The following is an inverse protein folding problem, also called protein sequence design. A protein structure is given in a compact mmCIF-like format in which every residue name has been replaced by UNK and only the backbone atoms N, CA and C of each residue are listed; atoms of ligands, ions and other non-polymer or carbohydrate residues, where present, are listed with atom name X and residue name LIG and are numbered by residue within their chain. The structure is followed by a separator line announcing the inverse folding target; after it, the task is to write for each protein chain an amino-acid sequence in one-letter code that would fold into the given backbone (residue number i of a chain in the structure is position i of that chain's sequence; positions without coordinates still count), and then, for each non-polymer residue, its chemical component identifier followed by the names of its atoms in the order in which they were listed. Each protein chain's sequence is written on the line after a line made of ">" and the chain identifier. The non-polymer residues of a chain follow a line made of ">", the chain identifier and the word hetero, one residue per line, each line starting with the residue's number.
data_IF_999172449783
#
_entry.id   IF_999172449783
#
_cell.length_a   1.000
_cell.length_b   1.000
_cell.length_c   1.000
_cell.angle_alpha   90.00
_cell.angle_beta   90.00
_cell.angle_gamma   90.00
#
_symmetry.space_group_name_H-M   'P 1'
#
loop_
_entity.id
_entity.type
_entity.pdbx_description
1 polymer ?
#
# COMPACT_ATOMS: atom_id res chain seq x y z
N UNK A 1 -46.97 25.79 -50.12
CA UNK A 1 -46.05 26.79 -51.38
C UNK A 1 -44.81 26.56 -51.49
N UNK A 2 -44.13 26.27 -52.32
CA UNK A 2 -44.20 25.81 -53.42
C UNK A 2 -42.60 25.05 -53.53
N UNK A 3 -42.52 23.87 -54.06
CA UNK A 3 -42.34 22.86 -55.19
C UNK A 3 -41.26 23.41 -56.20
N UNK A 4 -40.21 21.96 -55.91
CA UNK A 4 -39.85 21.39 -56.91
C UNK A 4 -38.60 22.39 -58.02
N UNK A 5 -37.33 21.45 -58.97
CA UNK A 5 -37.60 19.83 -58.86
C UNK A 5 -35.84 19.36 -58.69
N UNK A 6 -35.93 18.47 -58.67
CA UNK A 6 -34.64 17.92 -59.18
C UNK A 6 -33.85 17.58 -60.61
N UNK A 7 -33.00 17.27 -61.09
CA UNK A 7 -32.15 17.18 -62.36
C UNK A 7 -31.28 15.94 -62.01
N UNK A 8 -31.44 15.20 -62.69
CA UNK A 8 -30.71 13.79 -62.68
C UNK A 8 -30.08 13.81 -63.68
N UNK A 9 -28.24 13.49 -64.47
CA UNK A 9 -27.94 13.20 -65.80
C UNK A 9 -27.31 11.91 -65.30
N UNK A 10 -27.49 10.62 -66.09
CA UNK A 10 -27.02 9.78 -66.48
C UNK A 10 -26.05 9.95 -67.58
N UNK A 11 -25.01 9.15 -67.56
CA UNK A 11 -24.22 8.44 -68.87
C UNK A 11 -22.71 8.46 -68.93
N UNK A 12 -22.27 7.36 -68.97
CA UNK A 12 -21.18 7.33 -69.82
C UNK A 12 -20.13 6.24 -70.02
N UNK A 13 -20.33 4.92 -69.56
CA UNK A 13 -19.23 3.35 -69.25
C UNK A 13 -18.74 3.45 -70.73
N UNK A 14 -17.48 2.82 -70.36
CA UNK A 14 -16.53 2.35 -71.45
C UNK A 14 -15.50 1.50 -70.99
N UNK A 15 -15.45 0.57 -71.21
CA UNK A 15 -14.55 -0.60 -70.15
C UNK A 15 -12.93 -0.77 -71.49
N UNK A 16 -12.42 -1.40 -70.04
CA UNK A 16 -10.78 -1.55 -70.51
C UNK A 16 -10.09 -2.06 -69.78
N UNK A 17 -9.69 -3.45 -70.35
CA UNK A 17 -8.45 -4.35 -70.15
C UNK A 17 -8.16 -4.88 -68.63
N UNK A 18 -8.83 -5.95 -68.52
CA UNK A 18 -8.13 -7.44 -67.85
C UNK A 18 -6.71 -7.23 -67.98
N UNK A 19 -5.52 -7.36 -67.15
CA UNK A 19 -4.60 -7.81 -67.16
C UNK A 19 -4.22 -8.77 -66.47
N UNK A 20 -3.75 -9.99 -67.25
CA UNK A 20 -4.03 -11.43 -67.26
C UNK A 20 -2.97 -11.87 -66.32
N UNK A 21 -3.52 -12.98 -65.40
CA UNK A 21 -2.83 -13.61 -64.45
C UNK A 21 -1.61 -14.68 -64.15
N UNK A 22 -0.81 -14.12 -65.76
CA UNK A 22 0.30 -15.14 -65.76
C UNK A 22 1.48 -14.56 -65.82
N UNK A 23 1.67 -13.23 -65.45
CA UNK A 23 3.26 -13.20 -65.78
C UNK A 23 3.70 -11.79 -64.21
N UNK A 24 3.68 -13.06 -63.26
CA UNK A 24 5.20 -12.32 -62.08
C UNK A 24 5.25 -13.71 -61.49
N UNK A 25 6.24 -14.69 -61.47
CA UNK A 25 7.16 -15.68 -61.43
C UNK A 25 8.52 -14.50 -61.44
N UNK A 26 8.74 -14.31 -60.13
CA UNK A 26 10.21 -14.15 -60.19
C UNK A 26 10.51 -12.48 -59.84
N UNK A 27 10.62 -12.85 -58.48
CA UNK A 27 11.30 -11.39 -57.88
C UNK A 27 11.86 -12.32 -56.60
N UNK A 28 12.78 -12.41 -55.95
CA UNK A 28 13.60 -13.00 -55.29
C UNK A 28 13.46 -12.38 -53.60
N UNK A 29 12.79 -13.14 -52.88
CA UNK A 29 12.92 -13.62 -51.54
C UNK A 29 14.01 -13.39 -50.61
N UNK A 30 14.77 -12.24 -50.54
CA UNK A 30 15.74 -11.95 -49.46
C UNK A 30 14.75 -12.12 -48.17
N UNK A 31 14.97 -13.07 -47.98
CA UNK A 31 14.10 -13.43 -46.53
C UNK A 31 15.64 -12.73 -45.35
N UNK A 32 15.24 -11.57 -44.66
CA UNK A 32 15.67 -10.74 -43.22
C UNK A 32 14.99 -11.52 -42.53
N UNK A 33 16.19 -12.73 -41.81
CA UNK A 33 16.03 -14.02 -40.86
C UNK A 33 16.05 -12.38 -39.86
N UNK A 34 14.92 -12.19 -39.10
CA UNK A 34 15.22 -11.67 -37.48
C UNK A 34 14.98 -12.35 -36.47
N UNK A 35 16.08 -12.81 -36.16
CA UNK A 35 17.08 -13.28 -35.27
C UNK A 35 16.17 -12.57 -34.15
N UNK A 36 15.03 -13.80 -33.51
CA UNK A 36 14.65 -13.43 -32.49
C UNK A 36 15.34 -13.88 -30.87
N UNK A 37 15.67 -12.49 -30.80
CA UNK A 37 16.38 -12.49 -29.16
C UNK A 37 16.13 -13.30 -28.35
N UNK A 38 16.39 -13.94 -27.84
CA UNK A 38 15.68 -14.65 -26.64
C UNK A 38 14.93 -13.95 -25.50
N UNK A 39 13.74 -13.86 -25.21
CA UNK A 39 12.84 -12.67 -24.03
C UNK A 39 14.06 -13.42 -23.21
N UNK A 40 14.80 -12.50 -22.13
CA UNK A 40 15.47 -13.05 -20.80
C UNK A 40 14.23 -13.93 -20.14
N UNK A 41 14.34 -15.13 -20.10
CA UNK A 41 14.08 -15.73 -19.16
C UNK A 41 13.48 -15.14 -17.58
N UNK A 42 12.65 -14.79 -16.90
CA UNK A 42 12.24 -14.41 -16.34
C UNK A 42 12.64 -15.63 -14.76
N UNK A 43 13.82 -15.25 -14.54
CA UNK A 43 14.23 -15.83 -13.42
C UNK A 43 13.36 -16.16 -12.77
N UNK A 44 12.97 -16.90 -11.38
CA UNK A 44 12.15 -16.64 -10.25
C UNK A 44 12.78 -15.55 -9.06
N UNK A 45 11.94 -14.69 -9.31
CA UNK A 45 12.19 -13.15 -8.38
C UNK A 45 13.12 -13.62 -6.95
N UNK A 46 12.76 -14.29 -6.28
CA UNK A 46 13.65 -15.10 -4.67
C UNK A 46 15.38 -14.56 -4.99
N UNK A 47 15.81 -15.35 -5.97
CA UNK A 47 17.43 -15.75 -6.13
C UNK A 47 17.90 -13.86 -6.83
N UNK A 48 17.07 -13.13 -6.54
CA UNK A 48 17.51 -11.92 -6.82
C UNK A 48 17.45 -10.91 -5.83
N UNK A 49 16.88 -11.01 -4.66
CA UNK A 49 16.79 -10.54 -3.87
C UNK A 49 17.29 -10.35 -2.87
N UNK A 50 17.72 -9.65 -2.18
CA UNK A 50 18.51 -9.43 -0.75
C UNK A 50 17.61 -8.88 0.27
N UNK A 51 17.69 -9.55 1.38
CA UNK A 51 16.62 -9.47 2.77
C UNK A 51 17.88 -9.18 3.72
N UNK A 52 17.61 -8.22 4.65
CA UNK A 52 18.09 -7.86 5.90
C UNK A 52 16.76 -7.42 7.03
N UNK A 53 17.72 -7.72 8.16
CA UNK A 53 16.67 -6.81 9.38
C UNK A 53 17.42 -6.29 10.34
N UNK A 54 17.28 -5.77 10.90
CA UNK A 54 17.47 -4.23 11.90
C UNK A 54 16.86 -4.54 13.08
N UNK A 55 17.42 -4.20 13.94
CA UNK A 55 16.93 -3.99 15.10
C UNK A 55 17.46 -2.54 16.23
N UNK A 56 16.41 -1.43 16.36
CA UNK A 56 16.61 -0.20 16.71
C UNK A 56 16.51 -0.30 17.96
N UNK A 57 16.87 0.65 18.94
CA UNK A 57 16.76 0.06 20.31
C UNK A 57 15.18 1.47 20.53
N UNK A 58 14.40 1.61 21.06
CA UNK A 58 13.07 2.16 21.41
C UNK A 58 12.18 2.30 22.94
N UNK A 59 12.42 3.07 23.41
CA UNK A 59 11.64 3.51 24.84
C UNK A 59 12.55 3.26 25.89
N UNK A 60 11.32 1.54 26.51
CA UNK A 60 12.05 1.13 27.71
C UNK A 60 13.50 0.04 27.38
N UNK A 61 14.64 -0.23 27.78
CA UNK A 61 15.60 -0.93 27.83
C UNK A 61 14.91 -2.43 27.57
N UNK A 62 15.85 -2.90 26.35
CA UNK A 62 15.02 -4.60 25.96
C UNK A 62 14.06 -4.31 24.63
N UNK A 63 13.46 -3.00 24.25
CA UNK A 63 12.30 -2.92 23.14
C UNK A 63 13.50 -2.41 22.21
N UNK A 64 12.85 -2.94 21.36
CA UNK A 64 13.40 -2.83 20.17
C UNK A 64 12.41 -2.86 18.68
N UNK A 65 12.66 -1.68 17.73
CA UNK A 65 11.78 -1.62 16.70
C UNK A 65 12.20 -2.29 16.03
N UNK A 66 11.47 -3.75 15.00
CA UNK A 66 11.74 -4.51 14.00
C UNK A 66 11.57 -3.89 12.58
N UNK A 67 13.12 -3.58 12.31
CA UNK A 67 12.78 -3.09 10.36
C UNK A 67 13.56 -4.01 9.86
N UNK A 68 12.44 -4.33 8.22
CA UNK A 68 13.07 -5.23 7.35
C UNK A 68 13.24 -4.27 5.74
N UNK A 69 14.58 -4.72 5.76
CA UNK A 69 14.92 -3.87 4.34
C UNK A 69 14.82 -4.88 3.52
N UNK A 70 13.89 -4.84 1.61
CA UNK A 70 14.35 -6.17 0.56
C UNK A 70 14.67 -4.97 -0.09
N UNK A 71 15.70 -5.96 -1.30
CA UNK A 71 16.31 -4.91 -2.53
C UNK A 71 16.64 -5.70 -3.30
N UNK A 72 16.95 -5.34 -5.00
CA UNK A 72 18.20 -6.18 -5.77
C UNK A 72 19.25 -6.27 -5.74
N UNK A 73 19.30 -7.93 -5.19
CA UNK A 73 21.01 -9.09 -4.76
C UNK A 73 21.89 -7.83 -5.59
N UNK A 74 23.02 -6.97 -4.99
CA UNK A 74 24.34 -6.54 -5.93
C UNK A 74 24.10 -5.26 -5.77
N UNK A 75 23.23 -4.35 -5.65
CA UNK A 75 22.70 -3.19 -5.37
C UNK A 75 22.72 -2.52 -4.17
N UNK A 76 24.15 -1.46 -3.53
CA UNK A 76 23.82 -1.06 -2.44
C UNK A 76 24.04 0.52 -2.38
N UNK A 77 23.93 0.90 -3.77
CA UNK A 77 23.12 1.97 -3.60
C UNK A 77 22.30 2.54 -4.47
N UNK A 78 21.44 3.41 -3.64
CA UNK A 78 20.18 3.88 -4.05
C UNK A 78 20.21 5.31 -4.03
N UNK A 79 19.36 6.02 -5.24
CA UNK A 79 18.60 7.59 -4.86
C UNK A 79 17.72 7.22 -4.05
N UNK A 80 17.31 8.85 -3.26
CA UNK A 80 16.60 8.85 -2.53
C UNK A 80 15.01 8.72 -3.28
N UNK A 81 14.98 8.91 -4.45
CA UNK A 81 13.60 8.77 -5.21
C UNK A 81 13.14 7.07 -5.58
N UNK A 82 14.37 6.30 -5.10
CA UNK A 82 14.60 4.74 -4.83
C UNK A 82 14.37 4.17 -3.48
N UNK A 83 13.71 4.51 -2.52
CA UNK A 83 14.07 4.41 -1.34
C UNK A 83 12.46 4.52 -0.82
N UNK A 84 11.69 3.49 -0.28
CA UNK A 84 10.99 3.58 -0.05
C UNK A 84 10.86 2.63 1.56
N UNK A 85 10.07 3.51 2.26
CA UNK A 85 9.44 3.02 4.14
C UNK A 85 7.93 2.60 3.92
N UNK A 86 7.45 1.41 4.21
CA UNK A 86 6.06 1.25 4.54
C UNK A 86 6.03 1.31 6.46
N UNK A 87 4.85 1.55 6.39
CA UNK A 87 3.99 1.77 7.67
C UNK A 87 2.92 0.91 7.26
N UNK A 88 2.45 -0.37 8.80
CA UNK A 88 1.30 -0.80 8.38
C UNK A 88 0.07 -0.02 9.55
N UNK A 89 -1.40 -0.69 9.32
CA UNK A 89 -2.64 -0.01 9.94
C UNK A 89 -2.45 -0.57 11.59
N UNK A 90 -3.80 -0.47 11.59
CA UNK A 90 -4.07 0.03 13.45
C UNK A 90 -3.76 -1.70 14.02
N UNK A 91 -4.02 -2.90 13.24
CA UNK A 91 -4.21 -4.05 13.48
C UNK A 91 -3.00 -5.57 13.35
N UNK A 92 -2.65 -5.14 11.77
CA UNK A 92 -1.86 -6.32 11.14
C UNK A 92 -0.40 -5.76 11.05
N UNK A 93 0.80 -6.42 11.46
CA UNK A 93 1.83 -5.84 11.56
C UNK A 93 2.53 -5.97 9.90
N UNK A 94 3.69 -4.85 9.73
CA UNK A 94 4.03 -4.61 8.04
C UNK A 94 4.55 -6.16 7.66
N UNK A 95 5.18 -6.65 8.52
CA UNK A 95 6.32 -8.04 8.15
C UNK A 95 5.15 -9.07 8.10
N UNK A 96 3.87 -9.04 7.95
CA UNK A 96 3.40 -10.00 7.65
C UNK A 96 1.79 -9.35 6.31
N UNK A 97 1.53 -8.05 6.65
CA UNK A 97 0.45 -7.64 5.63
C UNK A 97 1.50 -6.76 4.20
N UNK A 98 2.84 -6.43 4.02
CA UNK A 98 3.26 -6.18 2.79
C UNK A 98 4.63 -7.40 2.86
N UNK A 99 4.87 -8.27 3.37
CA UNK A 99 5.96 -9.14 3.34
C UNK A 99 5.61 -10.40 3.32
N UNK A 100 4.37 -10.49 2.86
CA UNK A 100 4.38 -12.16 2.72
C UNK A 100 4.05 -12.95 1.67
N UNK A 101 4.39 -13.79 1.06
CA UNK A 101 4.72 -14.22 -0.17
C UNK A 101 3.01 -14.82 -0.83
N UNK A 102 2.35 -14.03 -0.51
CA UNK A 102 1.33 -14.87 -0.77
C UNK A 102 0.95 -14.87 -2.75
N UNK A 103 0.36 -16.21 -3.16
CA UNK A 103 0.69 -16.43 -4.17
C UNK A 103 1.69 -16.49 -5.31
N UNK A 104 3.47 -16.77 -4.13
CA UNK A 104 4.42 -16.82 -4.73
C UNK A 104 4.95 -15.45 -4.97
N UNK A 105 4.60 -13.90 -4.45
CA UNK A 105 5.26 -12.86 -3.96
C UNK A 105 4.89 -12.26 -3.26
N UNK A 106 5.50 -11.47 -2.40
CA UNK A 106 5.45 -10.35 -1.55
C UNK A 106 4.96 -8.30 -2.41
N UNK A 107 4.95 -7.76 -1.57
CA UNK A 107 4.71 -6.40 -2.27
C UNK A 107 5.90 -5.71 -1.92
N UNK A 108 6.36 -6.03 -0.94
CA UNK A 108 8.28 -5.90 -0.99
C UNK A 108 8.96 -6.38 -2.40
N UNK A 109 8.77 -8.03 -2.66
CA UNK A 109 9.23 -8.96 -3.91
C UNK A 109 8.59 -7.84 -5.42
N UNK A 110 7.87 -7.16 -5.02
CA UNK A 110 6.97 -6.45 -6.14
C UNK A 110 7.89 -5.53 -6.74
N UNK A 111 7.59 -4.68 -5.39
CA UNK A 111 8.68 -3.09 -5.40
C UNK A 111 10.26 -3.17 -5.05
N UNK A 112 10.61 -4.62 -4.62
CA UNK A 112 12.10 -4.41 -5.08
C UNK A 112 12.08 -4.90 -6.80
N UNK A 113 11.40 -5.85 -7.30
CA UNK A 113 11.79 -6.11 -8.34
C UNK A 113 11.51 -4.78 -9.32
N UNK A 114 11.24 -3.96 -9.31
CA UNK A 114 11.12 -2.27 -9.91
C UNK A 114 12.57 -1.66 -9.39
N UNK A 115 13.37 -2.27 -8.33
CA UNK A 115 14.65 -1.57 -8.25
C UNK A 115 14.02 -0.36 -7.38
N UNK A 116 13.36 -0.54 -6.60
CA UNK A 116 13.27 0.12 -4.89
C UNK A 116 14.51 -0.64 -4.08
N UNK A 117 14.91 -0.02 -3.00
CA UNK A 117 14.98 -0.15 -1.66
C UNK A 117 14.17 -0.03 -0.82
N UNK A 118 13.24 -1.12 -0.71
CA UNK A 118 12.49 -1.06 -0.04
C UNK A 118 12.26 -1.71 1.51
N UNK A 119 12.23 -0.74 2.40
CA UNK A 119 11.86 -1.03 3.92
C UNK A 119 10.65 -1.31 5.07
N UNK A 120 10.49 -1.93 5.30
CA UNK A 120 9.02 -1.80 6.22
C UNK A 120 9.53 -1.91 8.01
N UNK A 121 8.51 -1.10 8.53
CA UNK A 121 8.63 -1.19 10.28
C UNK A 121 7.47 -1.77 10.75
N UNK A 122 7.76 -2.68 11.71
CA UNK A 122 6.64 -2.89 13.08
C UNK A 122 6.53 -1.98 14.00
N UNK A 123 5.30 -1.73 14.04
CA UNK A 123 5.40 -0.95 15.45
C UNK A 123 5.58 -1.19 16.88
N UNK A 124 5.94 -0.89 17.76
CA UNK A 124 6.54 -1.26 18.91
C UNK A 124 4.81 -1.85 19.70
N UNK A 125 5.13 -3.22 20.09
CA UNK A 125 3.90 -4.09 20.24
C UNK A 125 2.70 -4.66 19.33
N UNK A 126 3.58 -4.47 18.00
CA UNK A 126 2.54 -5.30 16.56
C UNK A 126 4.73 -5.73 16.24
N UNK A 127 3.87 -6.89 15.48
CA UNK A 127 4.79 -7.57 15.08
C UNK A 127 6.10 -8.61 15.33
N UNK A 128 7.42 -8.39 14.55
CA UNK A 128 8.66 -8.70 15.29
C UNK A 128 8.97 -7.63 16.16
N UNK A 129 8.50 -6.46 16.62
CA UNK A 129 8.76 -5.70 16.99
C UNK A 129 8.70 -5.87 18.67
N UNK A 130 9.98 -5.76 19.78
CA UNK A 130 9.35 -5.56 20.86
C UNK A 130 8.06 -5.10 21.57
N UNK A 131 7.81 -6.24 22.74
CA UNK A 131 6.57 -5.50 23.51
C UNK A 131 7.02 -4.82 24.26
N UNK A 132 6.91 -3.70 24.98
CA UNK A 132 7.00 -2.91 26.24
C UNK A 132 6.12 -3.16 27.55
N UNK A 133 6.66 -3.48 28.52
CA UNK A 133 6.01 -4.17 29.72
C UNK A 133 4.11 -3.85 29.95
N UNK A 134 3.94 -2.65 29.36
CA UNK A 134 2.16 -2.65 29.33
C UNK A 134 1.81 -3.75 28.15
N UNK A 135 1.94 -4.25 27.20
CA UNK A 135 1.84 -5.50 26.57
C UNK A 135 2.25 -6.93 27.49
N UNK A 136 2.72 -6.73 28.32
CA UNK A 136 3.32 -7.82 29.38
C UNK A 136 1.47 -8.36 30.83
N UNK A 137 1.23 -7.03 31.29
CA UNK A 137 0.15 -6.78 31.81
C UNK A 137 -0.81 -7.23 31.58
N UNK A 138 -2.23 -7.31 32.49
CA UNK A 138 -3.80 -7.36 32.25
C UNK A 138 -3.45 -5.92 31.33
N UNK A 139 -4.44 -5.82 30.33
CA UNK A 139 -4.73 -4.46 29.43
C UNK A 139 -5.34 -3.81 30.33
N UNK A 140 -6.60 -4.25 31.35
CA UNK A 140 -7.26 -2.84 32.10
C UNK A 140 -5.96 -2.30 32.80
N UNK A 141 -5.28 -2.55 33.07
CA UNK A 141 -3.89 -2.08 34.37
C UNK A 141 -3.54 -0.69 33.49
N UNK A 142 -3.35 -0.70 32.31
CA UNK A 142 -3.10 0.16 31.91
C UNK A 142 -3.25 0.95 30.64
N UNK A 143 -3.14 2.46 30.28
CA UNK A 143 -3.89 2.99 29.33
C UNK A 143 -3.37 2.92 28.07
N UNK A 144 -3.97 3.42 27.16
CA UNK A 144 -3.88 2.80 25.67
C UNK A 144 -2.73 2.78 25.13
N UNK A 145 -1.66 1.91 24.56
CA UNK A 145 -0.53 1.98 23.87
C UNK A 145 -0.32 2.44 22.92
N UNK A 146 0.76 3.05 22.34
CA UNK A 146 0.61 3.34 21.15
C UNK A 146 -0.18 4.00 20.16
N UNK A 147 0.27 5.59 20.81
CA UNK A 147 -0.96 6.49 19.96
C UNK A 147 -0.23 6.88 19.12
N UNK A 148 -1.06 7.92 17.84
CA UNK A 148 -0.43 8.05 16.75
C UNK A 148 0.54 9.24 17.19
N UNK A 149 0.82 10.08 18.05
CA UNK A 149 2.25 10.67 18.23
C UNK A 149 3.33 10.15 18.22
N UNK A 150 3.42 9.15 19.05
CA UNK A 150 4.36 7.77 19.06
C UNK A 150 4.94 7.00 18.15
N UNK A 151 3.77 6.72 17.35
CA UNK A 151 4.01 5.94 16.10
C UNK A 151 4.59 7.08 15.30
N UNK A 152 4.47 8.25 15.14
CA UNK A 152 5.65 9.32 14.58
C UNK A 152 6.49 9.42 15.10
N UNK A 153 6.51 9.17 16.22
CA UNK A 153 8.25 9.71 16.83
C UNK A 153 8.82 8.16 16.20
N UNK A 154 8.21 7.12 15.98
CA UNK A 154 9.15 5.53 15.99
C UNK A 154 9.37 5.86 14.04
N UNK A 155 8.54 6.46 13.32
CA UNK A 155 8.80 6.77 12.02
C UNK A 155 9.81 7.27 11.85
N UNK A 156 9.91 8.91 12.41
CA UNK A 156 10.86 9.52 12.26
C UNK A 156 12.57 8.96 12.82
N UNK A 157 12.47 8.12 13.74
CA UNK A 157 13.94 7.44 13.89
C UNK A 157 13.71 6.67 13.14
N UNK A 158 13.36 5.58 12.34
CA UNK A 158 13.36 4.96 11.41
C UNK A 158 14.25 5.67 9.86
N UNK A 159 13.33 6.44 9.52
CA UNK A 159 13.85 7.38 8.81
C UNK A 159 15.11 8.31 8.53
N UNK A 160 15.37 8.77 10.23
CA UNK A 160 16.62 9.03 9.78
C UNK A 160 17.72 7.89 10.13
N UNK A 161 17.39 6.72 10.43
CA UNK A 161 18.38 4.97 10.23
C UNK A 161 18.53 5.24 9.00
N UNK A 162 17.68 5.22 7.94
CA UNK A 162 17.72 4.98 6.38
C UNK A 162 18.19 6.01 5.74
N UNK A 163 18.00 7.18 6.23
CA UNK A 163 18.87 8.49 5.82
C UNK A 163 20.10 8.26 6.02
N UNK A 164 20.52 8.08 6.85
CA UNK A 164 21.81 7.82 7.18
C UNK A 164 22.36 6.92 6.66
N UNK A 165 22.22 5.55 6.55
CA UNK A 165 22.40 4.22 5.98
C UNK A 165 22.52 4.28 4.51
N UNK A 166 21.57 4.87 4.02
CA UNK A 166 22.27 5.61 2.72
C UNK A 166 22.35 6.21 1.77
N UNK A 167 22.95 7.43 2.84
CA UNK A 167 23.43 8.44 2.63
C UNK A 167 22.54 9.43 1.78
N UNK A 168 21.35 9.69 1.81
CA UNK A 168 20.28 10.25 1.33
C UNK A 168 19.78 11.19 1.81
N UNK A 169 18.83 12.37 1.66
CA UNK A 169 18.67 13.80 2.59
C UNK A 169 16.93 13.38 2.48
N UNK A 170 16.74 12.28 1.57
CA UNK A 170 14.59 11.87 1.25
C UNK A 170 14.77 10.69 1.05
N UNK A 171 13.35 10.03 1.22
CA UNK A 171 12.69 9.02 0.87
C UNK A 171 11.96 8.65 0.56
N UNK A 172 10.88 8.31 0.27
CA UNK A 172 9.50 8.01 -0.39
C UNK A 172 9.24 7.02 1.22
N UNK A 173 7.64 7.70 1.27
CA UNK A 173 7.03 6.89 2.44
C UNK A 173 5.71 6.58 2.18
N UNK A 174 5.11 5.63 2.76
CA UNK A 174 3.75 4.90 2.42
C UNK A 174 3.15 4.25 3.92
N UNK A 175 1.89 4.59 4.05
CA UNK A 175 1.24 4.03 4.85
C UNK A 175 -0.13 3.85 4.59
N UNK A 176 -0.08 2.84 5.41
CA UNK A 176 -2.12 1.65 5.02
C UNK A 176 -2.47 2.05 6.43
N UNK A 177 -3.78 2.68 6.48
CA UNK A 177 -4.81 2.45 7.66
C UNK A 177 -4.64 3.57 8.45
N UNK A 178 -4.31 2.98 9.81
CA UNK A 178 -3.69 4.00 10.57
C UNK A 178 -2.45 4.50 10.61
N UNK A 179 -1.81 3.83 9.56
CA UNK A 179 0.07 4.17 9.49
C UNK A 179 -0.28 5.46 8.46
N UNK A 180 -1.34 5.90 7.16
CA UNK A 180 -1.27 7.38 6.93
C UNK A 180 -1.69 8.39 7.99
N UNK A 181 -2.39 7.93 9.05
CA UNK A 181 -2.21 9.48 10.10
C UNK A 181 -1.28 9.25 11.04
N UNK A 182 -0.32 8.23 10.71
CA UNK A 182 1.32 8.40 11.22
C UNK A 182 2.29 8.96 10.24
N UNK A 183 2.33 8.62 9.01
CA UNK A 183 2.93 9.28 7.96
C UNK A 183 2.94 10.84 7.39
N UNK A 184 1.31 10.95 7.04
CA UNK A 184 0.61 12.27 7.17
C UNK A 184 1.00 13.28 7.86
N UNK A 185 0.95 13.00 9.24
CA UNK A 185 1.63 13.96 10.54
C UNK A 185 2.83 14.65 10.45
N UNK A 186 3.61 12.96 9.98
CA UNK A 186 5.22 13.22 9.83
C UNK A 186 5.37 14.07 8.92
N UNK A 187 4.96 13.60 7.75
CA UNK A 187 5.56 14.61 6.37
C UNK A 187 5.36 15.81 6.65
N UNK A 188 4.47 16.63 7.03
CA UNK A 188 3.58 17.57 7.05
C UNK A 188 4.75 18.18 7.79
N UNK A 189 5.94 18.15 8.81
CA UNK A 189 6.91 18.52 9.84
C UNK A 189 8.25 18.07 9.01
N UNK A 190 8.08 17.33 8.24
CA UNK A 190 9.56 17.14 7.63
C UNK A 190 9.71 16.57 6.11
N UNK A 191 8.80 17.41 5.77
CA UNK A 191 8.78 17.47 4.18
C UNK A 191 10.65 17.78 3.22
N UNK A 192 11.14 18.50 3.99
CA UNK A 192 12.68 17.69 4.03
C UNK A 192 13.42 16.50 3.99
N UNK A 193 12.75 15.42 4.32
CA UNK A 193 13.09 14.51 4.50
C UNK A 193 12.12 13.36 3.45
N UNK A 194 11.42 13.79 2.61
CA UNK A 194 10.23 12.74 2.10
C UNK A 194 10.40 13.49 0.40
N UNK A 195 10.54 12.69 -0.19
CA UNK A 195 10.29 12.86 -1.85
C UNK A 195 9.12 12.60 -2.36
N UNK A 196 8.06 11.64 -1.90
CA UNK A 196 7.05 11.37 -2.54
C UNK A 196 6.50 10.40 -1.02
N UNK A 197 4.86 11.01 -1.02
CA UNK A 197 3.94 10.16 -0.03
C UNK A 197 2.92 9.35 -0.52
N UNK A 198 2.75 8.02 -0.59
CA UNK A 198 1.34 7.80 -0.68
C UNK A 198 0.51 6.83 0.61
N UNK A 199 -0.28 7.11 0.56
CA UNK A 199 -1.57 7.05 1.67
C UNK A 199 -2.94 5.98 0.93
N UNK A 200 -2.29 4.58 1.43
CA UNK A 200 -3.61 3.58 1.41
C UNK A 200 -4.52 3.42 2.38
N UNK A 201 -5.73 3.66 1.49
CA UNK A 201 -7.00 3.77 2.82
C UNK A 201 -6.68 5.10 3.76
N UNK A 202 -6.65 6.15 3.41
CA UNK A 202 -6.17 7.34 4.74
C UNK A 202 -7.71 7.31 5.77
N UNK A 203 -7.26 7.44 6.81
CA UNK A 203 -7.94 7.65 8.52
C UNK A 203 -7.79 8.56 8.11
N UNK A 204 -9.09 9.55 8.31
CA UNK A 204 -9.47 11.09 8.55
C UNK A 204 -10.55 10.97 9.10
N UNK A 205 -11.65 12.43 9.24
CA UNK A 205 -12.47 12.42 10.51
C UNK A 205 -13.57 11.55 10.05
N UNK A 206 -13.87 11.04 10.74
CA UNK A 206 -14.98 9.57 10.51
C UNK A 206 -16.25 9.96 11.19
N UNK A 207 -17.49 10.21 10.35
CA UNK A 207 -19.07 10.22 10.64
C UNK A 207 -19.76 9.29 11.25
N UNK A 208 -18.98 7.68 11.30
CA UNK A 208 -19.43 6.41 11.98
C UNK A 208 -18.26 5.83 12.80
N UNK A 209 -18.68 5.03 13.72
CA UNK A 209 -17.77 4.57 14.86
C UNK A 209 -16.90 3.58 14.15
N UNK A 210 -15.33 3.51 14.71
CA UNK A 210 -14.43 2.58 14.05
C UNK A 210 -14.94 1.27 14.28
N UNK A 211 -14.48 0.20 13.09
CA UNK A 211 -14.99 -1.09 13.21
C UNK A 211 -14.02 -1.90 14.36
N UNK A 212 -13.08 -0.83 14.67
CA UNK A 212 -12.07 -1.85 15.68
C UNK A 212 -12.33 -0.96 17.28
N UNK A 213 -12.45 -1.36 17.90
CA UNK A 213 -12.47 -1.32 19.38
C UNK A 213 -13.84 -1.59 19.72
N UNK A 214 -14.31 -2.70 21.39
CA UNK A 214 -15.71 -2.29 21.77
C UNK A 214 -15.84 -1.21 22.41
N UNK A 215 -16.99 -1.19 23.10
CA UNK A 215 -17.76 -0.18 24.05
C UNK A 215 -17.50 -0.04 25.21
N UNK A 216 -16.61 -0.57 25.79
CA UNK A 216 -15.92 -0.81 27.08
C UNK A 216 -14.45 -0.09 27.10
N UNK A 217 -13.95 0.45 28.93
CA UNK A 217 -12.68 1.02 28.63
C UNK A 217 -11.73 0.32 28.29
N UNK A 218 -11.11 1.17 27.66
CA UNK A 218 -9.66 1.11 26.45
C UNK A 218 -8.19 0.61 27.42
N UNK A 219 -8.04 -0.69 27.85
CA UNK A 219 -7.13 -0.23 28.04
C UNK A 219 -5.56 -0.85 27.33
N UNK A 220 -4.54 -1.16 27.30
CA UNK A 220 -3.14 -0.68 27.07
C UNK A 220 -3.35 -1.52 25.24
N UNK A 221 -4.06 -2.83 25.49
CA UNK A 221 -4.43 -3.51 23.88
C UNK A 221 -5.93 -4.16 23.62
N UNK A 222 -5.64 -4.69 22.83
CA UNK A 222 -7.11 -5.78 22.14
C UNK A 222 -6.83 -6.85 21.79
N UNK A 223 -7.44 -8.13 22.10
CA UNK A 223 -7.39 -9.04 21.66
C UNK A 223 -7.69 -9.49 20.85
N UNK A 224 -7.65 -10.16 18.80
CA UNK A 224 -8.83 -10.23 17.72
C UNK A 224 -8.15 -11.95 17.71
N UNK A 225 -9.65 -12.40 17.36
CA UNK A 225 -9.17 -13.71 17.15
C UNK A 225 -9.35 -13.52 15.35
N UNK A 226 -8.79 -15.16 15.18
CA UNK A 226 -8.53 -15.53 14.23
C UNK A 226 -10.39 -14.63 12.84
N UNK A 227 -11.24 -15.91 13.64
CA UNK A 227 -12.56 -15.38 12.97
C UNK A 227 -13.04 -13.89 13.04
N UNK A 228 -12.68 -13.50 13.73
CA UNK A 228 -13.22 -11.97 13.89
C UNK A 228 -11.93 -11.20 12.86
N UNK A 229 -10.76 -11.66 12.71
CA UNK A 229 -9.90 -11.35 11.36
C UNK A 229 -10.17 -11.19 10.27
N UNK A 230 -11.02 -12.43 9.91
CA UNK A 230 -11.42 -13.19 8.56
C UNK A 230 -12.60 -12.32 8.67
N UNK A 231 -13.66 -12.18 9.52
CA UNK A 231 -15.21 -11.08 9.47
C UNK A 231 -14.73 -9.93 8.82
N UNK A 232 -13.77 -9.20 9.71
CA UNK A 232 -13.84 -8.07 9.41
C UNK A 232 -12.74 -7.95 7.94
N UNK A 233 -12.12 -8.84 7.57
CA UNK A 233 -11.42 -8.60 5.66
C UNK A 233 -13.11 -8.60 4.74
N UNK A 234 -14.03 -9.57 5.20
CA UNK A 234 -14.71 -9.26 4.83
C UNK A 234 -15.60 -8.41 4.60
N UNK A 235 -15.90 -7.29 5.34
CA UNK A 235 -17.08 -6.47 5.73
C UNK A 235 -17.04 -5.55 4.38
N UNK A 236 -17.77 -5.70 4.20
CA UNK A 236 -18.40 -4.35 3.20
C UNK A 236 -18.72 -5.18 1.59
N UNK A 237 -18.11 -6.33 1.49
CA UNK A 237 -18.12 -7.54 0.28
C UNK A 237 -19.70 -7.47 0.08
N UNK A 238 -19.65 -7.11 -1.37
CA UNK A 238 -21.24 -7.71 -1.71
C UNK A 238 -21.53 -9.45 -1.59
N UNK A 239 -22.72 -10.10 -1.44
CA UNK A 239 -22.62 -11.22 -0.62
C UNK A 239 -22.23 -12.29 -2.07
N UNK A 240 -22.52 -12.42 -2.95
CA UNK A 240 -22.16 -12.65 -4.72
C UNK A 240 -20.06 -13.03 -5.35
N UNK A 241 -19.88 -11.22 -3.93
CA UNK A 241 -18.41 -11.85 -4.44
C UNK A 241 -17.43 -12.40 -3.28
N UNK A 242 -18.40 -12.26 -2.08
CA UNK A 242 -17.42 -13.10 -0.78
C UNK A 242 -16.37 -14.30 -1.06
N UNK A 243 -16.91 -15.19 -1.70
CA UNK A 243 -16.22 -16.49 -2.07
C UNK A 243 -15.10 -16.37 -2.64
N UNK A 244 -14.82 -15.64 -3.70
CA UNK A 244 -13.59 -15.43 -4.64
C UNK A 244 -12.95 -14.15 -4.43
N UNK A 245 -13.10 -13.43 -3.39
CA UNK A 245 -12.35 -12.24 -2.79
C UNK A 245 -11.10 -12.64 -2.13
N UNK A 246 -10.55 -13.62 -1.44
CA UNK A 246 -9.79 -14.12 -1.06
C UNK A 246 -9.39 -15.52 -1.38
N UNK A 247 -8.16 -15.27 -2.45
CA UNK A 247 -7.96 -16.82 -2.77
C UNK A 247 -7.58 -17.88 -1.97
N UNK A 248 -7.68 -19.21 -2.48
CA UNK A 248 -7.79 -20.12 -1.37
C UNK A 248 -6.66 -20.24 -0.77
N UNK A 249 -6.72 -20.73 0.97
CA UNK A 249 -5.33 -20.39 1.67
C UNK A 249 -4.58 -19.32 1.72
N UNK A 250 -4.93 -18.27 0.94
CA UNK A 250 -4.50 -16.56 1.59
C UNK A 250 -4.35 -16.37 2.68
N UNK A 251 -6.11 -16.20 3.37
CA UNK A 251 -6.18 -16.28 4.67
C UNK A 251 -5.51 -16.95 6.02
N UNK A 252 -5.59 -18.62 5.21
CA UNK A 252 -5.19 -19.32 6.49
C UNK A 252 -3.33 -19.29 6.58
N UNK A 253 -2.52 -19.38 5.58
CA UNK A 253 -1.05 -18.68 5.59
C UNK A 253 -0.80 -17.20 6.04
N UNK A 254 -1.92 -16.44 5.67
CA UNK A 254 -2.16 -15.16 6.04
C UNK A 254 -1.76 -15.18 7.78
N UNK A 255 -2.77 -15.79 8.48
CA UNK A 255 -3.25 -15.33 10.11
C UNK A 255 -2.47 -16.40 10.65
N UNK A 256 -1.76 -17.18 10.58
CA UNK A 256 -0.74 -18.18 10.21
C UNK A 256 0.21 -17.50 11.13
N UNK A 257 1.32 -16.68 10.05
CA UNK A 257 1.82 -15.59 10.27
C UNK A 257 1.99 -14.52 11.09
N UNK A 258 0.76 -14.12 10.58
CA UNK A 258 0.52 -13.05 11.73
C UNK A 258 0.27 -13.26 13.27
N UNK A 259 -0.68 -14.57 14.16
CA UNK A 259 -0.64 -14.86 14.95
C UNK A 259 0.52 -15.19 15.54
N UNK A 260 1.28 -15.91 14.88
CA UNK A 260 2.54 -16.30 15.51
C UNK A 260 3.71 -15.69 15.85
N UNK A 261 3.66 -13.96 15.26
CA UNK A 261 4.24 -12.84 15.55
C UNK A 261 3.98 -12.39 17.40
N UNK A 262 2.95 -12.66 17.58
CA UNK A 262 2.57 -12.56 19.30
C UNK A 262 3.22 -13.38 20.02
N UNK A 263 4.21 -13.80 21.07
CA UNK A 263 4.55 -14.97 21.88
C UNK A 263 3.69 -14.95 22.83
N UNK A 264 3.04 -14.19 23.51
CA UNK A 264 1.89 -14.71 23.97
C UNK A 264 0.42 -15.03 23.74
N UNK A 265 -0.05 -14.00 22.84
CA UNK A 265 -1.36 -14.05 22.14
C UNK A 265 -1.41 -15.65 21.29
N UNK A 266 -0.39 -15.57 20.96
CA UNK A 266 0.00 -17.18 19.98
C UNK A 266 -0.08 -18.55 20.98
N UNK A 267 -0.01 -18.84 22.27
CA UNK A 267 0.10 -19.51 23.12
C UNK A 267 -1.70 -19.60 23.38
N UNK A 268 -1.88 -19.07 23.94
CA UNK A 268 -3.70 -18.78 24.11
C UNK A 268 -4.28 -19.94 23.01
N UNK A 269 -5.89 -20.30 23.80
CA UNK A 269 -6.37 -21.52 22.95
C UNK A 269 -7.94 -20.80 23.16
N UNK A 270 -8.63 -20.50 22.30
CA UNK A 270 -7.92 -20.29 20.67
C UNK A 270 -7.00 -19.23 20.91
N UNK A 271 -5.63 -18.98 19.57
CA UNK A 271 -4.88 -18.25 19.66
C UNK A 271 -5.43 -17.05 19.44
N UNK A 272 -4.75 -15.80 19.75
CA UNK A 272 -5.26 -14.52 19.63
C UNK A 272 -3.58 -13.43 19.06
N UNK A 273 -4.14 -12.13 18.75
CA UNK A 273 -3.50 -11.81 17.80
C UNK A 273 -3.95 -10.24 18.96
N UNK A 274 -2.80 -9.76 20.04
CA UNK A 274 -2.95 -8.59 20.60
C UNK A 274 -2.52 -6.86 19.91
N UNK A 275 -3.10 -6.35 19.70
CA UNK A 275 -3.26 -5.53 19.36
C UNK A 275 -2.92 -4.09 19.61
N UNK A 276 -1.94 -3.20 20.20
CA UNK A 276 -2.04 -2.00 20.66
C UNK A 276 -3.53 -1.22 20.43
N UNK A 277 -3.91 -0.65 21.59
CA UNK A 277 -5.09 0.31 21.56
C UNK A 277 -4.73 1.86 21.41
N UNK A 278 -4.03 2.65 21.42
CA UNK A 278 -4.00 4.08 20.93
C UNK A 278 -4.36 4.28 19.91
N UNK A 279 -3.97 3.49 18.83
CA UNK A 279 -5.20 3.87 17.39
C UNK A 279 -7.12 4.34 18.05
N UNK A 280 -7.30 3.14 18.78
CA UNK A 280 -8.55 3.13 18.86
C UNK A 280 -9.09 4.69 20.19
N UNK A 281 -7.90 4.67 20.92
CA UNK A 281 -8.15 5.96 21.56
C UNK A 281 -8.07 6.88 20.74
N UNK A 282 -7.26 7.49 19.23
CA UNK A 282 -7.03 8.85 18.85
C UNK A 282 -8.62 8.85 18.36
N UNK A 283 -8.86 7.70 17.59
CA UNK A 283 -10.19 7.90 16.59
C UNK A 283 -10.73 8.44 17.49
N UNK A 284 -11.16 7.90 19.00
CA UNK A 284 -12.72 8.49 19.84
C UNK A 284 -12.10 10.36 19.83
N UNK A 285 -10.51 10.53 20.22
CA UNK A 285 -10.43 11.82 20.62
C UNK A 285 -10.33 12.60 19.53
N UNK A 286 -9.64 11.98 18.65
CA UNK A 286 -9.70 13.42 17.57
C UNK A 286 -10.89 13.00 15.69
N UNK A 287 -10.37 11.54 14.92
CA UNK A 287 -11.25 11.60 14.00
C UNK A 287 -12.92 11.46 14.05
N UNK A 288 -13.46 10.51 15.60
CA UNK A 288 -14.69 10.72 15.41
C UNK A 288 -15.32 11.78 16.19
N UNK A 289 -14.31 12.80 16.98
CA UNK A 289 -14.57 13.85 17.28
C UNK A 289 -14.74 15.00 16.27
N UNK A 290 -14.44 14.52 15.39
CA UNK A 290 -14.30 15.96 14.14
C UNK A 290 -12.96 16.95 14.11
N UNK A 291 -11.94 16.43 15.02
CA UNK A 291 -10.79 16.78 15.88
C UNK A 291 -9.91 16.74 14.48
N UNK A 292 -9.22 16.97 13.57
CA UNK A 292 -8.31 16.99 12.98
C UNK A 292 -6.41 16.74 13.78
N UNK A 293 -6.00 15.84 14.10
CA UNK A 293 -4.41 15.76 14.74
C UNK A 293 -3.37 16.79 13.83
N UNK A 294 -3.57 16.86 12.81
CA UNK A 294 -2.90 17.69 12.21
C UNK A 294 -3.11 18.63 10.67
N UNK A 295 -2.49 19.35 10.17
CA UNK A 295 -3.46 19.96 8.95
C UNK A 295 -2.62 19.34 7.89
N UNK A 296 -3.17 18.58 6.94
CA UNK A 296 -2.58 17.98 5.69
C UNK A 296 -2.71 19.04 4.48
N UNK A 297 -2.70 19.82 4.77
CA UNK A 297 -2.40 21.36 4.26
C UNK A 297 -0.67 22.07 4.20
N UNK A 298 -0.21 21.41 5.46
CA UNK A 298 0.92 21.15 5.45
C UNK A 298 2.07 20.82 4.35
N UNK A 299 1.42 19.20 4.14
CA UNK A 299 1.97 18.04 3.24
C UNK A 299 2.29 19.38 1.82
N UNK A 300 3.62 19.11 1.28
CA UNK A 300 4.45 20.02 0.22
C UNK A 300 4.93 18.96 -0.80
N UNK A 301 5.17 17.53 -0.82
CA UNK A 301 5.35 16.17 -1.36
C UNK A 301 4.42 16.09 -2.24
N UNK A 302 4.57 15.22 -3.47
CA UNK A 302 3.74 14.94 -4.30
C UNK A 302 3.25 13.39 -3.46
N UNK A 303 1.90 13.55 -3.51
CA UNK A 303 0.51 12.45 -2.65
C UNK A 303 0.01 11.74 -3.64
N UNK A 304 -0.26 10.13 -3.63
CA UNK A 304 -0.72 9.23 -4.11
C UNK A 304 -1.52 9.14 -3.17
N UNK A 305 -2.86 8.90 -3.16
CA UNK A 305 -4.40 8.49 -2.32
C UNK A 305 -4.63 6.93 -3.23
N UNK A 306 -4.23 5.73 -2.29
CA UNK A 306 -5.38 4.91 -2.97
C UNK A 306 -6.65 4.26 -1.57
N UNK A 307 -7.56 4.40 -2.72
CA UNK A 307 -8.94 3.48 -1.69
C UNK A 307 -9.63 2.59 -2.09
N UNK A 308 -9.94 1.51 -1.68
CA UNK A 308 -10.96 0.47 -2.19
C UNK A 308 -12.47 0.54 -2.09
N UNK A 309 -12.83 -0.17 -3.31
CA UNK A 309 -14.60 0.22 -3.39
C UNK A 309 -15.25 -0.08 -2.37
N UNK A 310 -14.71 -1.22 -1.68
CA UNK A 310 -15.57 -2.42 -0.59
C UNK A 310 -15.01 -2.22 0.65
N UNK A 311 -13.90 -1.25 0.91
CA UNK A 311 -13.25 -0.35 2.09
C UNK A 311 -14.89 0.08 3.26
N UNK A 312 -15.13 -0.88 4.08
CA UNK A 312 -15.91 -0.49 5.13
C UNK A 312 -15.49 -0.05 6.49
N UNK A 313 -13.47 -0.66 7.12
CA UNK A 313 -13.22 0.15 7.98
C UNK A 313 -13.25 1.85 7.35
N UNK A 314 -12.49 2.53 6.58
CA UNK A 314 -12.28 3.92 6.17
C UNK A 314 -13.25 3.99 4.40
N UNK A 315 -14.46 4.48 4.99
CA UNK A 315 -15.28 4.64 3.71
C UNK A 315 -14.65 5.62 2.80
N UNK A 316 -15.22 5.85 1.41
CA UNK A 316 -14.29 6.43 0.52
C UNK A 316 -14.41 7.88 1.00
N UNK A 317 -15.59 8.55 1.56
CA UNK A 317 -15.65 10.09 1.64
C UNK A 317 -14.51 10.60 2.59
N UNK A 318 -13.78 9.47 3.18
CA UNK A 318 -12.40 9.65 4.67
C UNK A 318 -11.53 9.99 3.33
N UNK A 319 -10.98 9.42 2.12
CA UNK A 319 -10.22 9.88 1.35
C UNK A 319 -10.21 10.65 0.25
N UNK A 320 -11.65 11.25 -0.02
CA UNK A 320 -11.92 12.19 -0.59
C UNK A 320 -12.01 13.49 -0.07
N UNK A 321 -12.22 13.43 1.10
CA UNK A 321 -12.71 14.65 2.10
C UNK A 321 -10.99 15.23 2.22
N UNK A 322 -10.22 13.94 2.69
CA UNK A 322 -8.64 14.14 3.16
C UNK A 322 -8.32 14.73 1.93
N UNK A 323 -7.94 14.32 0.35
CA UNK A 323 -7.74 14.70 -0.91
C UNK A 323 -8.09 16.26 -1.43
N UNK A 324 -9.04 16.75 -1.13
CA UNK A 324 -9.50 18.34 -0.72
C UNK A 324 -8.09 19.02 -0.06
N UNK A 325 -7.89 18.34 1.23
CA UNK A 325 -7.16 19.08 2.03
C UNK A 325 -5.98 19.47 1.75
N UNK A 326 -5.43 18.48 0.69
CA UNK A 326 -3.68 18.53 0.03
C UNK A 326 -3.81 19.45 -0.49
N UNK A 327 -3.56 21.14 -0.21
CA UNK A 327 -3.74 22.48 -0.95
C UNK A 327 -2.52 22.69 -1.33
N UNK A 328 -1.51 22.51 -0.94
CA UNK A 328 0.09 22.81 -0.98
C UNK A 328 1.47 21.93 -1.81
N UNK A 329 0.46 20.23 -1.83
CA UNK A 329 1.27 19.51 -2.71
C UNK A 329 1.33 20.22 -3.72
N UNK A 330 2.73 19.89 -4.62
CA UNK A 330 2.97 19.54 -5.94
C UNK A 330 1.56 19.17 -6.85
N UNK A 331 1.81 18.04 -6.99
CA UNK A 331 0.80 17.19 -7.25
C UNK A 331 -0.14 16.34 -6.38
N UNK A 332 -1.07 15.66 -6.98
CA UNK A 332 -2.17 15.07 -6.29
C UNK A 332 -2.64 13.86 -6.68
N UNK A 333 -3.02 12.73 -6.60
CA UNK A 333 -3.64 11.77 -7.40
C UNK A 333 -4.91 11.16 -5.95
N UNK A 334 -5.60 10.43 -7.02
CA UNK A 334 -6.52 9.79 -6.16
C UNK A 334 -7.14 8.47 -7.15
N UNK A 335 -6.74 7.18 -6.73
CA UNK A 335 -7.50 5.99 -7.28
C UNK A 335 -8.04 5.03 -6.71
N UNK A 336 -9.31 4.82 -6.62
CA UNK A 336 -10.44 4.10 -6.50
C UNK A 336 -10.04 2.03 -7.17
N UNK A 337 -9.78 1.52 -6.13
CA UNK A 337 -9.76 0.21 -6.73
C UNK A 337 -10.76 -0.54 -6.82
N UNK A 338 -11.24 -1.08 -8.10
CA UNK A 338 -12.44 -2.22 -7.90
C UNK A 338 -12.40 -3.34 -7.47
N UNK A 339 -13.41 -3.61 -6.31
CA UNK A 339 -13.82 -5.16 -6.02
C UNK A 339 -12.36 -5.73 -5.09
N UNK A 340 -12.19 -4.85 -4.13
CA UNK A 340 -11.22 -4.70 -3.05
C UNK A 340 -11.74 -4.12 -1.45
N UNK A 341 -11.15 -4.99 -0.76
CA UNK A 341 -11.48 -3.81 0.91
C UNK A 341 -10.31 -3.56 1.62
N UNK A 342 -10.94 -2.67 2.46
CA UNK A 342 -9.42 -2.45 3.27
C UNK A 342 -8.17 -3.33 3.13
N UNK A 343 -8.16 -4.69 2.74
CA UNK A 343 -7.12 -5.09 2.80
C UNK A 343 -6.62 -5.63 1.20
N UNK A 344 -7.09 -5.35 0.28
CA UNK A 344 -6.66 -5.40 -0.96
C UNK A 344 -5.39 -6.00 -1.49
N UNK A 345 -4.54 -5.36 -1.28
CA UNK A 345 -3.44 -5.27 -0.76
C UNK A 345 -3.54 -7.10 -0.59
N UNK A 346 -3.69 -7.83 -0.57
CA UNK A 346 -3.35 -8.97 0.11
C UNK A 346 -4.71 -9.89 -0.30
N UNK A 347 -5.48 -9.38 -1.67
CA UNK A 347 -6.95 -9.80 -1.89
C UNK A 347 -6.33 -10.26 -3.71
N UNK A 348 -7.14 -10.46 -4.29
CA UNK A 348 -7.25 -11.45 -5.92
C UNK A 348 -6.86 -10.27 -7.02
N UNK A 349 -7.22 -9.08 -6.36
CA UNK A 349 -6.89 -7.91 -6.89
C UNK A 349 -5.64 -7.21 -6.74
N UNK A 350 -5.06 -7.29 -5.66
CA UNK A 350 -3.82 -6.36 -5.40
C UNK A 350 -2.70 -6.33 -6.67
N UNK A 351 -2.80 -6.70 -7.05
CA UNK A 351 -2.01 -6.32 -8.94
C UNK A 351 -2.23 -5.01 -9.00
N UNK A 352 -4.12 -4.56 -8.58
CA UNK A 352 -4.21 -3.13 -9.49
C UNK A 352 -3.48 -2.26 -8.56
N UNK A 353 -3.57 -2.89 -6.88
CA UNK A 353 -2.74 -2.07 -6.09
C UNK A 353 -0.86 -1.46 -6.11
N UNK A 354 -0.75 -2.86 -6.41
CA UNK A 354 0.72 -2.97 -6.35
C UNK A 354 1.04 -1.82 -7.78
N UNK A 355 0.44 -2.17 -9.33
CA UNK A 355 0.67 -0.93 -10.31
C UNK A 355 0.47 0.31 -9.73
N UNK A 356 -0.73 0.74 -9.10
CA UNK A 356 -1.12 2.22 -8.90
C UNK A 356 0.17 2.83 -7.79
N UNK A 357 0.71 1.82 -6.70
CA UNK A 357 2.07 2.52 -6.42
C UNK A 357 3.34 2.68 -7.19
N UNK A 358 3.56 1.29 -7.92
CA UNK A 358 4.30 1.33 -8.73
C UNK A 358 4.81 2.22 -9.50
N UNK A 359 3.55 2.55 -10.68
CA UNK A 359 3.42 3.84 -11.27
C UNK A 359 3.94 5.19 -10.98
N UNK A 360 3.12 5.27 -9.74
CA UNK A 360 3.44 6.27 -8.74
C UNK A 360 4.98 6.96 -8.39
N UNK A 361 5.69 5.77 -8.20
CA UNK A 361 7.02 5.80 -7.58
C UNK A 361 7.92 5.89 -8.41
N UNK A 362 7.43 5.39 -10.40
CA UNK A 362 8.54 5.22 -10.78
C UNK A 362 8.09 6.42 -11.84
N UNK A 363 7.23 7.27 -12.07
CA UNK A 363 6.87 8.20 -13.09
C UNK A 363 7.90 9.60 -12.60
N UNK A 364 8.07 10.27 -13.79
CA UNK A 364 8.83 11.41 -14.30
C UNK A 364 7.59 12.63 -13.03
N UNK A 365 8.47 14.13 -12.77
CA UNK A 365 7.42 14.81 -12.06
C UNK A 365 6.77 15.39 -13.16
N UNK A 366 5.24 15.09 -13.41
CA UNK A 366 4.70 15.70 -14.43
C UNK A 366 4.72 17.41 -14.42
N UNK A 367 5.21 17.96 -13.70
CA UNK A 367 5.60 19.17 -13.99
C UNK A 367 6.73 19.60 -14.11
N UNK A 368 7.57 19.09 -14.36
CA UNK A 368 9.20 18.93 -14.89
C UNK A 368 9.19 19.14 -16.23
N UNK A 369 8.13 18.95 -17.56
CA UNK A 369 8.03 18.98 -18.84
C UNK A 369 7.40 20.07 -19.09
N UNK A 370 7.64 20.79 -18.16
CA UNK A 370 7.45 22.32 -18.94
C UNK A 370 8.45 23.09 -19.47
#
# INVERSE_FOLDING_TARGET
>A
MSDRPVQTHRDGARPGRGLDRRQLVGALAAGVAVAASPAPSAAAPSDRLQTEEFRLPWGEPGVEIYVRNKRPAGIDRFPGDRILLYVHGATYPASTAFDLPLGGMSAMDYLAGLGFDVYLVDLPGYGLSGRPAVMSAPASDNEPFMRTPDSAKVVGQVVDFILKRRNVEKIDLMGWSWGTSTMGPYTSTHNDKVNRLVLYAPQWLARTPALIGGNGPLGAYRSVSRDSARARWLTGVPEDKTADLIPAGWFDLWADATFATDPVGAKQTPPVLRAPNGVVADSKAYWQAGKPLYDPGDIRVPVLIIHAEWDADLPSYQAQEYFTKLTHTPYKRFVELGEGTHTVMMEKNRMQFLHAVGAFLTEADPQALN
#
